data_IF_822039236858
#
_entry.id   IF_822039236858
#
_cell.length_a   1.000
_cell.length_b   1.000
_cell.length_c   1.000
_cell.angle_alpha   90.00
_cell.angle_beta   90.00
_cell.angle_gamma   90.00
#
_symmetry.space_group_name_H-M   'P 1'
#
loop_
_entity.id
_entity.type
_entity.pdbx_description
1 polymer ?
#
# COMPACT_ATOMS: atom_id res chain seq x y z
N UNK A 1 -13.98 -8.56 16.24
CA UNK A 1 -14.64 -9.19 15.08
C UNK A 1 -15.39 -7.86 14.07
N UNK A 2 -14.60 -8.15 12.84
CA UNK A 2 -15.15 -6.67 12.27
C UNK A 2 -16.58 -6.91 11.65
N UNK A 3 -16.95 -5.80 12.09
CA UNK A 3 -18.89 -5.54 11.30
C UNK A 3 -19.01 -4.59 10.20
N UNK A 4 -18.48 -3.57 10.20
CA UNK A 4 -18.50 -2.08 9.80
C UNK A 4 -17.96 -2.34 8.41
N UNK A 5 -16.86 -3.31 8.09
CA UNK A 5 -16.44 -3.53 6.96
C UNK A 5 -16.49 -4.33 5.89
N UNK A 6 -17.31 -5.94 6.89
CA UNK A 6 -17.48 -7.28 6.20
C UNK A 6 -18.34 -7.10 4.68
N UNK A 7 -19.22 -5.76 4.52
CA UNK A 7 -20.32 -5.61 3.67
C UNK A 7 -19.93 -5.33 2.58
N UNK A 8 -18.31 -4.48 2.84
CA UNK A 8 -17.80 -3.88 1.78
C UNK A 8 -17.05 -4.41 1.17
N UNK A 9 -16.58 -5.74 1.13
CA UNK A 9 -15.63 -6.66 0.51
C UNK A 9 -16.58 -7.48 -0.49
N UNK A 10 -16.60 -7.56 -1.44
CA UNK A 10 -17.41 -7.92 -2.65
C UNK A 10 -16.69 -8.82 -3.82
N UNK A 11 -17.40 -9.49 -4.09
CA UNK A 11 -16.90 -10.38 -5.61
C UNK A 11 -16.81 -9.78 -6.46
N UNK A 12 -15.59 -10.03 -7.66
CA UNK A 12 -15.68 -9.78 -8.93
C UNK A 12 -17.04 -9.11 -9.63
N UNK A 13 -17.82 -10.15 -9.34
CA UNK A 13 -19.24 -10.39 -10.50
C UNK A 13 -19.83 -8.99 -9.92
N UNK A 14 -20.54 -8.30 -8.77
CA UNK A 14 -21.14 -7.57 -8.33
C UNK A 14 -20.04 -6.28 -8.29
N UNK A 15 -18.54 -6.60 -8.46
CA UNK A 15 -17.58 -4.74 -8.87
C UNK A 15 -18.02 -4.69 -10.20
N UNK A 16 -18.33 -6.11 -11.17
CA UNK A 16 -18.61 -5.72 -12.48
C UNK A 16 -19.71 -4.70 -12.74
N UNK A 17 -21.26 -5.10 -11.80
CA UNK A 17 -22.39 -4.34 -12.05
C UNK A 17 -22.30 -2.85 -11.04
N UNK A 18 -21.39 -2.91 -10.39
CA UNK A 18 -21.09 -1.85 -9.92
C UNK A 18 -20.48 -0.43 -10.83
N UNK A 19 -19.29 -1.23 -11.54
CA UNK A 19 -18.84 -0.08 -12.76
C UNK A 19 -20.07 -0.03 -13.48
N UNK A 20 -20.53 -1.03 -14.13
CA UNK A 20 -22.03 -0.42 -15.21
C UNK A 20 -22.68 0.63 -14.71
N UNK A 21 -22.85 0.75 -13.40
CA UNK A 21 -23.91 1.60 -12.79
C UNK A 21 -22.71 3.09 -12.68
N UNK A 22 -22.23 3.06 -13.34
CA UNK A 22 -20.95 4.26 -13.45
C UNK A 22 -19.84 4.72 -12.20
N UNK A 23 -19.86 3.75 -11.14
CA UNK A 23 -18.88 3.59 -10.04
C UNK A 23 -16.94 3.72 -11.21
N UNK A 24 -16.45 4.25 -10.11
CA UNK A 24 -15.21 4.15 -10.87
C UNK A 24 -14.65 2.72 -9.78
N UNK A 25 -13.41 1.87 -10.61
CA UNK A 25 -12.47 1.32 -9.84
C UNK A 25 -11.40 1.54 -10.06
N UNK A 26 -10.54 1.49 -8.90
CA UNK A 26 -9.04 2.01 -9.13
C UNK A 26 -8.59 0.87 -8.11
N UNK A 27 -7.25 0.48 -8.59
CA UNK A 27 -6.00 -0.23 -8.50
C UNK A 27 -4.83 0.43 -7.75
N UNK A 28 -4.87 1.43 -6.52
CA UNK A 28 -4.29 2.62 -6.01
C UNK A 28 -2.94 2.10 -5.97
N UNK A 29 -2.15 0.92 -6.54
CA UNK A 29 -0.87 0.64 -5.90
C UNK A 29 -0.44 -0.59 -6.79
N UNK A 30 0.45 0.20 -8.28
CA UNK A 30 0.84 -0.58 -9.45
C UNK A 30 2.30 -0.75 -9.75
N UNK A 31 3.37 -0.70 -9.73
CA UNK A 31 4.37 -0.83 -10.26
C UNK A 31 4.93 -1.23 -11.62
N UNK A 32 5.43 -0.48 -12.36
CA UNK A 32 6.25 -0.28 -13.91
C UNK A 32 7.71 -0.66 -13.54
N UNK A 33 8.34 -0.25 -14.93
CA UNK A 33 9.92 -1.12 -14.94
C UNK A 33 10.32 0.54 -14.72
N UNK A 34 10.46 1.72 -14.37
CA UNK A 34 10.70 2.61 -14.01
C UNK A 34 10.83 2.34 -11.78
N UNK A 35 9.82 1.47 -11.19
CA UNK A 35 10.75 0.81 -9.97
C UNK A 35 11.45 0.47 -9.58
N UNK A 36 12.75 0.40 -9.11
CA UNK A 36 13.75 0.25 -8.78
C UNK A 36 13.80 -1.32 -8.35
N UNK A 37 12.39 -2.16 -8.74
CA UNK A 37 12.17 -3.70 -8.21
C UNK A 37 11.69 -4.33 -9.15
N UNK A 38 11.23 -3.62 -9.90
CA UNK A 38 10.46 -4.00 -11.60
C UNK A 38 11.32 -4.47 -12.51
N UNK A 39 11.39 -5.43 -13.13
CA UNK A 39 12.33 -6.21 -14.08
C UNK A 39 11.95 -5.13 -15.31
N UNK A 40 12.98 -4.39 -15.86
CA UNK A 40 13.03 -4.10 -17.57
C UNK A 40 12.05 -4.76 -18.63
N UNK A 41 11.10 -5.32 -18.89
CA UNK A 41 10.84 -6.04 -20.07
C UNK A 41 9.47 -5.04 -19.95
N UNK A 42 9.17 -6.08 -21.68
CA UNK A 42 8.03 -5.09 -22.55
C UNK A 42 6.78 -5.08 -21.31
N UNK A 43 6.41 -6.35 -20.66
CA UNK A 43 5.37 -7.13 -20.04
C UNK A 43 5.34 -5.50 -18.79
N UNK A 44 6.28 -4.89 -18.03
CA UNK A 44 6.40 -4.19 -16.89
C UNK A 44 6.34 -2.79 -17.71
N UNK A 45 6.52 -2.87 -18.60
CA UNK A 45 6.39 -1.66 -19.27
C UNK A 45 5.16 -0.23 -18.58
N UNK A 46 5.01 1.14 -18.58
CA UNK A 46 4.18 1.87 -18.13
C UNK A 46 2.78 1.72 -19.24
N UNK A 47 3.02 1.45 -20.52
CA UNK A 47 1.94 0.84 -21.74
C UNK A 47 1.02 -0.10 -21.31
N UNK A 48 1.81 -1.02 -21.41
CA UNK A 48 1.45 -2.73 -20.82
C UNK A 48 0.10 -2.80 -19.32
N UNK A 49 0.79 -2.02 -18.76
CA UNK A 49 -0.30 -1.75 -17.00
C UNK A 49 -1.24 -1.53 -17.43
N UNK A 50 -1.09 0.17 -18.17
CA UNK A 50 -2.05 0.79 -18.52
C UNK A 50 -3.03 0.38 -19.24
N UNK A 51 -2.70 -0.56 -20.70
CA UNK A 51 -3.82 -0.92 -21.57
C UNK A 51 -4.09 -2.03 -20.44
N UNK A 52 -3.67 -3.11 -19.59
CA UNK A 52 -4.32 -3.65 -18.34
C UNK A 52 -5.11 -3.58 -17.55
N UNK A 53 -4.84 -1.91 -16.77
CA UNK A 53 -5.90 -1.90 -16.09
C UNK A 53 -7.06 -1.10 -16.91
N UNK A 54 -7.41 -0.79 -17.82
CA UNK A 54 -8.55 -0.15 -18.85
C UNK A 54 -8.72 -1.72 -19.61
N UNK A 55 -8.31 -2.79 -19.45
CA UNK A 55 -8.81 -3.39 -19.92
C UNK A 55 -9.80 -4.35 -19.06
N UNK A 56 -9.91 -3.93 -17.99
CA UNK A 56 -10.53 -4.08 -17.10
C UNK A 56 -11.46 -3.38 -16.37
N UNK A 57 -11.40 -2.07 -16.89
CA UNK A 57 -12.61 -1.11 -16.70
C UNK A 57 -11.84 -0.56 -15.08
N UNK A 58 -10.68 -0.41 -14.96
CA UNK A 58 -9.98 0.38 -13.67
C UNK A 58 -9.78 1.33 -14.77
N UNK A 59 -9.54 2.76 -13.90
CA UNK A 59 -9.02 4.16 -14.34
C UNK A 59 -7.47 4.10 -13.94
N UNK A 60 -6.68 4.13 -15.13
CA UNK A 60 -5.15 3.95 -14.93
C UNK A 60 -4.36 4.49 -13.78
N UNK A 61 -3.71 4.52 -13.48
CA UNK A 61 -2.55 4.40 -12.29
C UNK A 61 -1.15 4.37 -12.33
N UNK A 62 -0.47 4.79 -11.75
CA UNK A 62 1.23 4.28 -11.68
C UNK A 62 1.48 5.15 -10.21
N UNK A 63 2.05 3.82 -9.80
CA UNK A 63 2.70 4.51 -7.95
C UNK A 63 4.10 4.03 -8.14
N UNK A 64 5.22 4.26 -9.10
CA UNK A 64 6.82 3.88 -8.59
C UNK A 64 7.13 4.03 -7.79
N UNK A 65 8.26 3.61 -6.91
CA UNK A 65 8.75 3.59 -5.85
C UNK A 65 9.96 4.94 -5.91
N UNK A 66 9.43 6.08 -5.60
CA UNK A 66 10.19 7.54 -5.23
C UNK A 66 10.14 8.02 -6.34
N UNK A 67 8.86 7.67 -7.62
CA UNK A 67 9.56 8.14 -8.70
C UNK A 67 7.94 8.43 -9.28
N UNK A 68 7.82 9.65 -10.50
CA UNK A 68 7.21 9.73 -11.16
C UNK A 68 7.43 9.75 -12.53
N UNK A 69 8.45 8.88 -13.18
CA UNK A 69 9.11 8.63 -14.47
C UNK A 69 8.57 7.76 -15.31
N UNK A 70 7.75 6.57 -14.88
CA UNK A 70 6.60 6.14 -15.55
C UNK A 70 5.54 6.67 -16.06
N UNK A 71 5.00 7.41 -15.12
CA UNK A 71 3.83 8.28 -15.79
C UNK A 71 4.60 9.77 -16.38
N UNK A 72 5.58 10.63 -16.55
CA UNK A 72 5.86 11.06 -17.57
C UNK A 72 6.41 10.93 -18.74
N UNK A 73 7.07 9.30 -18.73
CA UNK A 73 7.34 8.81 -20.08
C UNK A 73 6.25 8.71 -20.40
N UNK A 74 4.99 8.45 -20.31
CA UNK A 74 3.84 7.99 -20.97
C UNK A 74 3.06 9.60 -21.42
N UNK A 75 3.18 10.22 -20.66
CA UNK A 75 2.54 11.71 -20.73
C UNK A 75 3.44 12.38 -21.90
N UNK A 76 4.68 12.25 -21.55
CA UNK A 76 5.93 12.60 -23.22
C UNK A 76 5.61 12.18 -24.09
N UNK A 77 4.88 10.73 -24.85
CA UNK A 77 4.33 10.10 -25.92
C UNK A 77 3.51 9.95 -26.26
N UNK A 78 2.00 9.73 -25.70
CA UNK A 78 1.02 9.17 -25.51
C UNK A 78 -0.09 9.95 -25.34
N UNK A 79 0.76 10.95 -24.28
CA UNK A 79 -0.35 11.96 -23.22
C UNK A 79 -2.11 10.68 -23.22
N UNK A 80 -1.32 10.18 -22.35
CA UNK A 80 -3.20 9.07 -21.81
C UNK A 80 -2.99 9.48 -20.53
N UNK A 81 -4.30 9.35 -20.38
CA UNK A 81 -5.07 9.95 -19.16
C UNK A 81 -4.58 8.97 -17.91
N UNK A 82 -3.63 9.08 -17.38
CA UNK A 82 -3.23 8.00 -16.21
C UNK A 82 -3.18 9.10 -15.05
N UNK A 83 -3.87 8.63 -13.93
CA UNK A 83 -3.60 9.65 -12.30
C UNK A 83 -1.79 9.52 -11.96
N UNK A 84 -1.54 9.83 -11.84
CA UNK A 84 0.30 10.28 -11.40
C UNK A 84 -0.02 9.86 -9.86
N UNK A 85 1.07 9.19 -9.63
CA UNK A 85 1.37 8.72 -8.45
C UNK A 85 2.68 8.17 -7.87
N UNK A 86 3.65 8.17 -6.46
CA UNK A 86 4.37 7.79 -6.20
C UNK A 86 3.99 6.88 -4.96
N UNK A 87 4.83 5.72 -5.00
CA UNK A 87 4.81 4.95 -3.44
C UNK A 87 6.03 5.85 -3.10
N UNK A 88 5.92 6.53 -1.64
CA UNK A 88 7.24 7.59 -1.04
C UNK A 88 7.35 6.28 0.40
N UNK A 89 8.70 5.81 0.44
CA UNK A 89 9.10 5.49 1.23
C UNK A 89 9.84 6.62 2.59
N UNK A 90 9.51 6.66 3.67
CA UNK A 90 9.56 7.04 4.61
C UNK A 90 10.51 5.91 6.04
N UNK A 91 11.32 6.24 6.42
CA UNK A 91 11.85 5.72 8.04
C UNK A 91 11.97 6.78 8.84
N UNK A 92 10.47 7.15 9.84
CA UNK A 92 10.59 8.27 10.99
C UNK A 92 11.47 7.85 11.72
N UNK A 93 12.27 9.07 12.16
CA UNK A 93 13.15 9.06 13.66
C UNK A 93 12.24 9.69 14.49
N UNK A 94 10.82 10.48 14.32
CA UNK A 94 10.38 10.73 15.07
C UNK A 94 8.99 10.98 14.42
N UNK A 95 7.81 10.98 15.55
CA UNK A 95 6.35 11.08 14.87
C UNK A 95 6.18 11.35 16.40
N UNK A 96 5.28 12.88 16.58
CA UNK A 96 5.09 13.53 17.92
C UNK A 96 4.23 13.14 18.72
N UNK A 97 3.05 12.26 17.69
CA UNK A 97 2.01 11.68 18.15
C UNK A 97 2.00 10.65 18.87
N UNK A 98 3.10 9.74 18.78
CA UNK A 98 3.50 9.03 19.18
C UNK A 98 4.96 8.52 19.49
N UNK A 99 5.42 8.44 21.07
CA UNK A 99 6.83 8.23 21.51
C UNK A 99 6.57 6.67 21.24
N UNK A 100 7.97 6.30 20.27
CA UNK A 100 8.53 4.82 19.91
C UNK A 100 9.48 4.57 21.39
N UNK A 101 9.20 3.74 21.79
CA UNK A 101 10.74 2.89 22.50
C UNK A 101 11.47 2.13 21.41
N UNK A 102 11.25 2.12 20.35
CA UNK A 102 11.96 1.39 19.27
C UNK A 102 11.81 1.81 17.82
N UNK A 103 12.98 1.76 17.12
CA UNK A 103 13.01 2.74 15.96
C UNK A 103 11.85 2.22 15.01
N UNK A 104 11.23 2.51 14.12
CA UNK A 104 9.99 2.98 13.10
C UNK A 104 10.77 2.03 12.00
N UNK A 105 9.84 0.74 11.79
CA UNK A 105 10.25 0.26 10.55
C UNK A 105 9.60 1.10 9.56
N UNK A 106 10.35 0.71 7.76
CA UNK A 106 10.10 1.77 6.76
C UNK A 106 8.25 1.82 6.45
N UNK A 107 8.01 3.27 6.11
CA UNK A 107 6.51 3.60 5.79
C UNK A 107 6.67 3.94 4.72
N UNK A 108 5.63 2.87 3.84
CA UNK A 108 5.66 3.06 2.93
C UNK A 108 4.07 3.90 2.33
N UNK A 109 4.05 4.80 1.85
CA UNK A 109 2.82 6.08 1.62
C UNK A 109 2.69 6.37 0.34
N UNK A 110 1.52 5.60 -0.63
CA UNK A 110 1.34 6.16 -1.76
C UNK A 110 0.49 7.28 -1.47
N UNK A 111 0.91 8.89 -2.22
CA UNK A 111 0.69 10.49 -2.74
C UNK A 111 0.03 9.55 -3.90
N UNK A 112 -1.28 10.91 -4.23
CA UNK A 112 -1.67 10.58 -5.65
C UNK A 112 -1.96 11.87 -6.15
N UNK A 113 -2.03 12.16 -7.05
CA UNK A 113 -1.86 13.33 -8.34
C UNK A 113 -1.08 14.48 -7.52
N UNK A 114 0.23 13.98 -7.18
CA UNK A 114 1.66 15.00 -7.58
C UNK A 114 2.35 15.46 -8.77
N UNK A 115 2.74 16.65 -8.72
CA UNK A 115 4.08 16.61 -10.02
C UNK A 115 5.60 16.35 -9.21
N UNK A 116 6.00 16.90 -10.09
CA UNK A 116 7.71 16.37 -9.65
C UNK A 116 8.28 17.22 -9.21
N UNK A 117 7.65 19.14 -8.78
CA UNK A 117 8.14 19.88 -7.40
C UNK A 117 7.65 19.05 -6.32
N UNK A 118 6.44 18.79 -6.26
CA UNK A 118 5.76 18.34 -4.72
C UNK A 118 6.74 17.09 -4.22
N UNK A 119 6.92 16.08 -5.51
CA UNK A 119 7.53 14.83 -5.34
C UNK A 119 9.39 15.18 -4.69
N UNK A 120 10.06 15.90 -5.32
CA UNK A 120 11.15 16.32 -4.33
C UNK A 120 10.69 16.97 -3.17
N UNK A 121 9.93 17.85 -3.04
CA UNK A 121 10.17 18.01 -1.39
C UNK A 121 9.97 17.27 -0.12
N UNK A 122 8.67 16.08 -0.92
CA UNK A 122 8.45 14.91 0.06
C UNK A 122 9.75 14.20 -0.45
N UNK A 123 10.38 13.91 -1.05
CA UNK A 123 11.72 13.09 -0.86
C UNK A 123 12.55 13.88 -0.03
N UNK A 124 13.10 15.42 0.03
CA UNK A 124 13.87 15.51 1.07
C UNK A 124 13.38 15.74 2.17
N UNK A 125 11.90 15.59 3.03
CA UNK A 125 11.04 14.95 3.96
C UNK A 125 11.73 14.00 4.65
N UNK A 126 11.45 13.23 3.76
CA UNK A 126 11.62 11.51 3.81
C UNK A 126 13.09 11.61 3.91
N UNK A 127 13.73 11.70 3.93
CA UNK A 127 15.27 11.68 3.85
C UNK A 127 15.80 12.52 5.03
N UNK A 128 15.19 13.60 5.39
CA UNK A 128 15.30 13.95 6.80
C UNK A 128 14.38 13.14 7.87
N UNK A 129 13.84 12.54 7.50
CA UNK A 129 13.00 11.07 8.53
C UNK A 129 11.61 11.71 9.13
N UNK A 130 11.22 13.45 8.79
CA UNK A 130 10.29 13.83 9.46
C UNK A 130 8.81 13.67 9.10
N UNK A 131 8.37 12.34 9.59
CA UNK A 131 6.86 12.36 9.22
C UNK A 131 5.75 13.28 9.30
N UNK A 132 6.02 13.70 10.30
CA UNK A 132 5.08 15.26 11.09
C UNK A 132 4.92 16.22 9.68
N UNK A 133 6.67 16.81 9.40
CA UNK A 133 6.29 17.40 8.62
C UNK A 133 5.96 17.00 7.18
N UNK A 134 6.42 15.83 6.74
CA UNK A 134 5.98 15.10 5.59
C UNK A 134 4.59 15.00 5.58
N UNK A 135 3.55 14.78 6.16
CA UNK A 135 2.43 14.84 6.55
C UNK A 135 1.57 16.54 6.41
N UNK A 136 2.07 17.06 7.24
CA UNK A 136 1.78 18.35 7.33
C UNK A 136 1.77 18.74 5.86
N UNK A 137 2.74 18.89 4.79
CA UNK A 137 3.24 19.11 3.79
C UNK A 137 1.60 19.07 3.07
N UNK A 138 1.42 17.23 2.81
CA UNK A 138 0.52 16.53 2.09
C UNK A 138 -0.85 17.34 2.25
N UNK A 139 -0.94 17.57 3.73
CA UNK A 139 -2.03 18.12 4.38
C UNK A 139 -2.55 19.47 3.79
N UNK A 140 -1.24 19.98 3.52
CA UNK A 140 -1.63 21.98 3.28
C UNK A 140 -1.45 21.96 1.81
N UNK A 141 -0.99 21.17 0.70
CA UNK A 141 -1.11 20.83 -0.84
C UNK A 141 -2.26 20.19 -1.10
N UNK A 142 -2.64 19.65 -0.52
CA UNK A 142 -4.72 19.06 -0.18
C UNK A 142 -4.48 17.82 -1.21
N UNK A 143 -2.97 17.17 -1.07
CA UNK A 143 -2.57 15.59 -1.90
C UNK A 143 -3.74 14.66 -1.10
N UNK A 144 -3.97 13.57 -1.44
CA UNK A 144 -4.52 12.48 -1.42
C UNK A 144 -3.58 11.47 -1.05
N UNK A 145 -3.33 10.69 0.05
CA UNK A 145 -2.79 9.91 0.65
C UNK A 145 -2.86 8.52 1.14
N UNK A 146 -2.17 7.26 0.90
CA UNK A 146 -2.80 6.01 1.65
C UNK A 146 -1.57 5.58 2.57
N UNK A 147 -1.55 4.84 3.60
CA UNK A 147 -0.37 3.75 4.43
C UNK A 147 -0.63 3.28 3.58
N UNK A 148 0.60 2.03 3.31
CA UNK A 148 0.59 0.72 2.44
C UNK A 148 1.10 -0.18 3.65
N UNK A 149 0.55 -1.20 2.74
CA UNK A 149 0.83 -2.64 3.71
C UNK A 149 1.24 -2.89 5.20
N UNK A 150 0.17 -2.12 6.33
CA UNK A 150 0.75 -1.88 7.13
C UNK A 150 1.70 -2.38 7.79
N UNK A 151 1.08 -4.14 7.72
CA UNK A 151 2.18 -5.13 9.03
C UNK A 151 3.23 -5.49 7.86
N UNK A 152 3.92 -5.31 6.69
CA UNK A 152 5.15 -5.26 6.19
C UNK A 152 6.05 -4.44 6.61
N UNK A 153 7.61 -5.11 6.64
CA UNK A 153 8.83 -4.14 6.61
C UNK A 153 9.61 -4.70 5.85
N UNK A 154 10.79 -4.12 5.36
CA UNK A 154 11.89 -4.24 4.27
C UNK A 154 12.63 -6.01 5.52
N UNK A 155 12.94 -6.56 4.49
CA UNK A 155 13.74 -7.68 5.01
C UNK A 155 14.33 -7.86 6.02
N UNK A 156 15.67 -6.23 6.28
CA UNK A 156 16.38 -6.45 7.55
C UNK A 156 15.67 -5.46 8.60
N UNK A 157 14.77 -5.37 8.66
CA UNK A 157 13.77 -4.97 9.51
C UNK A 157 13.08 -5.62 10.11
N UNK A 158 12.58 -4.83 11.48
CA UNK A 158 11.61 -5.69 12.61
C UNK A 158 10.28 -4.88 12.52
N UNK A 159 8.94 -5.54 12.06
CA UNK A 159 8.25 -4.75 12.27
C UNK A 159 7.89 -4.16 13.40
N UNK A 160 7.53 -3.32 13.98
CA UNK A 160 6.99 -2.24 15.31
C UNK A 160 5.82 -2.35 15.10
N UNK A 161 4.48 -3.63 15.44
CA UNK A 161 3.39 -3.63 15.30
C UNK A 161 2.90 -2.75 16.32
N UNK A 162 3.37 -2.31 17.25
CA UNK A 162 2.91 -1.66 18.48
C UNK A 162 2.40 -0.14 17.77
N UNK A 163 3.20 0.22 16.98
CA UNK A 163 3.49 1.89 16.40
C UNK A 163 2.22 2.10 15.41
N UNK A 164 1.70 0.66 14.58
CA UNK A 164 0.26 0.95 13.20
C UNK A 164 -0.86 1.70 13.95
N UNK A 165 -1.18 0.80 15.08
CA UNK A 165 -2.95 1.69 15.89
C UNK A 165 -2.66 3.34 15.72
N UNK A 166 -1.52 3.89 16.16
CA UNK A 166 -1.27 5.26 16.46
C UNK A 166 -1.23 5.81 15.05
N UNK A 167 -0.06 4.96 14.44
CA UNK A 167 0.46 5.91 13.13
C UNK A 167 -1.07 6.37 12.26
N UNK A 168 -2.01 4.35 11.71
CA UNK A 168 -3.39 5.21 11.31
C UNK A 168 -4.68 5.57 12.17
N UNK A 169 -3.93 6.68 13.28
CA UNK A 169 -5.32 6.83 14.36
C UNK A 169 -5.08 8.50 13.48
N UNK A 170 -3.60 8.76 13.63
CA UNK A 170 -2.94 10.10 13.72
C UNK A 170 -2.71 10.38 12.18
N UNK A 171 -1.84 9.69 11.54
CA UNK A 171 -1.66 10.11 10.29
C UNK A 171 -2.04 10.19 8.64
N UNK A 172 -3.20 9.11 8.65
CA UNK A 172 -3.57 8.17 8.15
C UNK A 172 -5.43 8.11 7.72
N UNK A 173 -5.51 8.76 6.70
CA UNK A 173 -7.30 8.63 6.09
C UNK A 173 -7.51 7.18 5.76
N UNK A 174 -6.70 6.70 5.21
CA UNK A 174 -7.11 5.48 4.51
C UNK A 174 -6.18 4.86 4.50
N UNK A 175 -5.94 3.51 4.33
CA UNK A 175 -4.94 2.41 4.77
C UNK A 175 -5.30 1.05 3.48
N UNK A 176 -3.94 0.22 3.61
CA UNK A 176 -4.43 -0.34 2.47
C UNK A 176 -4.46 -1.23 2.93
N UNK A 177 -5.26 -2.01 1.93
CA UNK A 177 -5.75 -4.29 2.19
C UNK A 177 -4.69 -4.41 0.62
N UNK A 178 -3.89 -4.90 1.21
CA UNK A 178 -2.72 -5.44 0.15
C UNK A 178 -2.61 -7.12 -0.34
N UNK A 179 -2.61 -7.32 -1.78
CA UNK A 179 -2.92 -8.41 -2.50
C UNK A 179 -1.95 -9.84 -2.14
N UNK A 180 -0.89 -9.03 -2.00
CA UNK A 180 0.43 -9.65 -0.92
C UNK A 180 0.68 -9.77 0.15
N UNK A 181 -0.41 -9.74 0.92
CA UNK A 181 -0.51 -9.40 2.57
C UNK A 181 -1.44 -11.14 2.90
N UNK A 182 -1.27 -12.05 3.75
CA UNK A 182 -2.11 -12.94 4.16
C UNK A 182 -2.93 -12.43 4.71
N UNK A 183 -4.48 -13.03 4.88
CA UNK A 183 -5.99 -12.95 5.16
C UNK A 183 -5.83 -12.27 6.71
N UNK A 184 -5.09 -12.67 7.41
CA UNK A 184 -5.33 -12.71 8.96
C UNK A 184 -4.77 -11.35 9.05
N UNK A 185 -3.43 -10.91 8.49
CA UNK A 185 -3.00 -9.62 8.13
C UNK A 185 -3.56 -8.38 7.85
N UNK A 186 -4.26 -8.79 6.47
CA UNK A 186 -5.78 -7.55 6.09
C UNK A 186 -6.44 -7.45 7.07
N UNK A 187 -7.08 -8.16 7.75
CA UNK A 187 -8.19 -8.76 8.71
C UNK A 187 -7.41 -7.70 10.00
N UNK A 188 -6.57 -7.56 10.33
CA UNK A 188 -6.13 -6.42 11.36
C UNK A 188 -6.13 -5.48 10.80
N UNK A 189 -5.59 -5.12 9.53
CA UNK A 189 -5.90 -3.83 8.76
C UNK A 189 -7.28 -3.54 9.17
N UNK A 190 -7.95 -4.21 8.61
CA UNK A 190 -9.58 -3.51 8.80
C UNK A 190 -10.09 -3.74 9.97
N UNK A 191 -9.86 -4.55 11.08
CA UNK A 191 -10.03 -4.04 12.42
C UNK A 191 -9.55 -2.49 13.09
N UNK A 192 -8.30 -2.17 12.48
CA UNK A 192 -7.97 -0.86 13.16
C UNK A 192 -8.76 -0.02 12.34
N UNK A 193 -8.86 0.07 11.46
CA UNK A 193 -9.53 1.25 10.22
C UNK A 193 -10.55 1.17 10.64
N UNK A 194 -11.91 0.19 11.44
CA UNK A 194 -12.56 0.42 11.70
C UNK A 194 -12.99 0.88 13.13
N UNK A 195 -11.62 0.76 13.86
CA UNK A 195 -11.71 1.13 14.94
C UNK A 195 -11.55 2.78 15.37
N UNK A 196 -10.93 3.54 14.46
CA UNK A 196 -10.59 4.45 14.11
C UNK A 196 -11.30 5.63 12.89
N UNK A 197 -12.26 4.86 12.46
CA UNK A 197 -13.36 5.31 11.57
C UNK A 197 -12.63 5.94 9.75
N UNK A 198 -11.29 4.84 9.80
CA UNK A 198 -10.91 4.96 8.21
C UNK A 198 -10.62 4.90 7.17
N UNK A 199 -11.10 5.18 5.91
CA UNK A 199 -10.91 4.86 4.77
C UNK A 199 -9.89 3.67 4.53
N UNK A 200 -10.89 2.65 3.49
CA UNK A 200 -10.03 0.87 2.95
C UNK A 200 -9.68 1.78 1.57
N UNK A 201 -8.63 1.29 1.00
CA UNK A 201 -8.18 0.72 -0.40
C UNK A 201 -7.87 -0.44 -0.33
N UNK A 202 -8.31 -1.02 -1.73
CA UNK A 202 -7.33 -2.63 -1.33
C UNK A 202 -6.96 -2.62 -2.92
N UNK A 203 -5.55 -2.92 -3.01
CA UNK A 203 -4.51 -3.12 -4.29
C UNK A 203 -3.54 -4.27 -4.43
N UNK A 204 -3.44 -4.07 -5.81
CA UNK A 204 -2.70 -5.50 -5.83
C UNK A 204 -0.96 -5.15 -5.65
N UNK A 205 -0.47 -4.31 -5.47
CA UNK A 205 0.75 -4.31 -5.25
C UNK A 205 1.54 -4.87 -6.65
N UNK A 206 1.18 -4.34 -7.80
CA UNK A 206 1.71 -5.63 -8.67
C UNK A 206 3.40 -5.36 -9.48
N UNK A 207 4.18 -5.75 -9.44
CA UNK A 207 5.11 -5.77 -9.80
C UNK A 207 5.45 -6.61 -11.23
N UNK A 208 4.13 -6.59 -11.72
CA UNK A 208 4.54 -8.29 -12.71
C UNK A 208 3.27 -8.20 -14.24
N UNK A 209 2.68 -6.72 -13.85
CA UNK A 209 1.67 -6.40 -14.72
C UNK A 209 0.36 -7.28 -14.21
N UNK A 210 -0.21 -7.63 -13.09
CA UNK A 210 -1.35 -8.36 -12.92
C UNK A 210 -2.40 -7.64 -11.82
N UNK A 211 -2.62 -6.61 -12.22
CA UNK A 211 -3.12 -5.37 -11.53
C UNK A 211 -4.92 -6.38 -11.51
N UNK A 212 -6.02 -5.66 -10.58
CA UNK A 212 -7.10 -6.35 -10.40
C UNK A 212 -7.64 -7.45 -10.14
N UNK A 213 -6.64 -7.79 -9.39
CA UNK A 213 -6.35 -9.12 -8.21
C UNK A 213 -7.17 -8.33 -6.97
N UNK A 214 -6.78 -7.05 -7.07
CA UNK A 214 -7.38 -6.31 -5.78
C UNK A 214 -7.74 -4.83 -6.18
N UNK A 215 -9.25 -4.09 -5.90
CA UNK A 215 -9.25 -3.17 -6.38
C UNK A 215 -10.35 -2.09 -5.82
N UNK A 216 -10.29 -0.87 -5.54
CA UNK A 216 -11.53 -0.05 -5.03
C UNK A 216 -12.25 0.13 -5.99
N UNK A 217 -13.63 0.45 -5.27
CA UNK A 217 -14.49 1.02 -6.12
C UNK A 217 -15.43 2.02 -5.18
N UNK A 218 -15.32 3.44 -5.67
CA UNK A 218 -16.33 4.14 -5.36
C UNK A 218 -17.14 5.48 -6.26
N UNK A 219 -18.39 6.09 -6.18
CA UNK A 219 -18.59 6.37 -7.07
C UNK A 219 -17.78 8.26 -7.43
N UNK A 220 -18.26 8.65 -7.81
CA UNK A 220 -17.56 10.18 -8.08
C UNK A 220 -17.28 10.18 -9.54
N UNK A 221 -17.34 11.54 -10.34
CA UNK A 221 -17.31 12.46 -11.41
C UNK A 221 -15.48 12.24 -11.80
N UNK A 222 -14.51 12.35 -11.00
CA UNK A 222 -12.92 12.54 -11.11
C UNK A 222 -12.64 11.81 -10.22
N UNK A 223 -11.19 11.35 -10.21
CA UNK A 223 -10.45 10.49 -8.99
C UNK A 223 -10.38 11.50 -7.37
N UNK A 224 -10.54 12.61 -7.31
CA UNK A 224 -10.85 13.07 -6.51
C UNK A 224 -11.93 13.14 -5.78
N UNK A 225 -13.27 12.95 -6.35
CA UNK A 225 -14.58 12.64 -5.82
C UNK A 225 -14.40 11.29 -5.42
N UNK A 226 -14.05 10.28 -6.26
CA UNK A 226 -13.53 8.77 -6.10
C UNK A 226 -13.25 9.06 -4.42
N UNK A 227 -11.72 9.10 -4.34
CA UNK A 227 -10.92 9.26 -2.91
C UNK A 227 -11.27 9.80 -2.24
N UNK A 228 -12.05 10.97 -2.42
CA UNK A 228 -13.01 11.44 -0.93
C UNK A 228 -13.82 10.78 -0.44
N UNK A 229 -14.84 9.78 -1.34
CA UNK A 229 -15.75 8.89 -1.26
C UNK A 229 -15.11 7.54 -0.35
N UNK A 230 -13.58 6.87 -0.86
CA UNK A 230 -13.15 6.18 -0.19
C UNK A 230 -12.82 6.29 1.32
N UNK A 231 -12.60 7.77 1.74
CA UNK A 231 -12.05 8.38 3.29
C UNK A 231 -13.17 9.02 3.42
N UNK A 232 -14.38 8.68 3.58
CA UNK A 232 -15.79 8.77 4.25
C UNK A 232 -16.54 7.85 4.21
N UNK A 233 -15.67 6.60 3.75
CA UNK A 233 -15.99 5.29 3.89
C UNK A 233 -16.83 5.49 3.05
N UNK A 234 -17.43 5.60 1.79
CA UNK A 234 -18.32 5.07 0.73
C UNK A 234 -17.45 4.44 -0.33
N UNK A 235 -17.28 3.52 0.01
CA UNK A 235 -16.72 2.63 -0.64
C UNK A 235 -17.05 1.15 -0.78
N UNK A 236 -16.74 0.20 -1.97
CA UNK A 236 -16.51 -1.02 -1.96
C UNK A 236 -15.13 -1.63 -2.20
N UNK A 237 -14.74 -2.97 -2.07
CA UNK A 237 -13.26 -3.55 -2.57
C UNK A 237 -13.62 -4.67 -3.44
N UNK A 238 -13.11 -5.03 -4.33
CA UNK A 238 -12.71 -6.73 -4.32
C UNK A 238 -11.25 -6.77 -3.46
N UNK A 239 -10.69 -7.66 -2.93
CA UNK A 239 -9.98 -8.20 -2.23
C UNK A 239 -9.41 -9.59 -2.43
N UNK A 240 -8.43 -9.86 -3.10
CA UNK A 240 -7.60 -11.21 -3.05
C UNK A 240 -6.75 -11.47 -2.66
N UNK A 241 -6.86 -12.27 -1.17
CA UNK A 241 -5.58 -12.53 -0.32
C UNK A 241 -4.62 -13.45 -0.38
N UNK A 242 -3.21 -12.92 0.11
CA UNK A 242 -2.19 -13.82 -0.08
C UNK A 242 -2.37 -15.21 0.00
N UNK A 243 -2.15 -16.10 -0.91
CA UNK A 243 -2.33 -18.05 -0.95
C UNK A 243 -1.11 -18.64 -1.73
N UNK A 244 -0.64 -19.91 -1.35
CA UNK A 244 0.40 -20.45 -1.86
C UNK A 244 0.21 -20.57 -3.46
N UNK A 245 -0.92 -20.78 -4.06
CA UNK A 245 -1.08 -20.38 -5.02
C UNK A 245 -0.52 -18.96 -5.96
N UNK A 246 -0.91 -18.05 -5.58
CA UNK A 246 -0.91 -16.55 -5.93
C UNK A 246 0.98 -16.25 -5.69
N UNK A 247 1.30 -16.65 -4.21
CA UNK A 247 2.68 -15.93 -4.24
C UNK A 247 3.38 -17.41 -5.88
N UNK A 248 3.35 -18.38 -5.76
CA UNK A 248 4.21 -19.17 -6.50
C UNK A 248 3.92 -18.11 -8.49
N UNK A 249 2.67 -17.93 -8.39
CA UNK A 249 2.04 -17.22 -9.98
C UNK A 249 3.13 -16.19 -9.85
N UNK A 250 3.01 -15.07 -9.07
CA UNK A 250 4.09 -13.88 -9.19
C UNK A 250 5.58 -14.15 -9.05
N UNK A 251 5.52 -15.21 -8.12
CA UNK A 251 6.91 -15.51 -8.36
C UNK A 251 7.77 -16.32 -9.61
N UNK A 252 6.97 -16.61 -10.10
CA UNK A 252 7.37 -17.17 -11.66
C UNK A 252 7.25 -16.40 -12.56
N UNK A 253 6.33 -15.56 -12.50
CA UNK A 253 6.26 -14.28 -13.69
C UNK A 253 7.38 -13.40 -13.14
N UNK A 254 7.68 -12.84 -12.44
CA UNK A 254 8.78 -12.43 -11.60
C UNK A 254 9.91 -12.91 -12.03
N UNK A 255 10.54 -13.71 -11.95
CA UNK A 255 11.71 -14.63 -12.30
C UNK A 255 11.69 -14.92 -13.66
N UNK A 256 10.38 -14.71 -14.48
CA UNK A 256 10.36 -15.09 -15.91
C UNK A 256 10.42 -13.74 -16.79
N UNK A 257 10.66 -12.88 -15.91
CA UNK A 257 10.52 -11.13 -16.51
C UNK A 257 12.41 -10.72 -15.71
N UNK A 258 12.53 -11.60 -14.57
CA UNK A 258 14.10 -11.06 -14.44
C UNK A 258 15.20 -11.97 -15.53
N UNK A 259 14.73 -12.78 -16.12
CA UNK A 259 15.27 -13.93 -17.35
C UNK A 259 15.35 -13.20 -18.36
N UNK A 260 14.01 -12.61 -19.27
CA UNK A 260 13.44 -11.72 -20.35
C UNK A 260 14.52 -10.31 -20.06
N UNK A 261 14.45 -9.86 -18.82
CA UNK A 261 15.15 -8.79 -18.66
C UNK A 261 16.37 -8.53 -19.29
N UNK A 262 16.76 -7.66 -20.20
CA UNK A 262 17.94 -7.23 -20.35
C UNK A 262 18.88 -6.83 -19.81
N UNK A 263 19.08 -7.03 -18.78
CA UNK A 263 19.63 -6.07 -17.20
C UNK A 263 20.64 -5.27 -17.95
N UNK A 264 20.62 -4.06 -18.09
CA UNK A 264 21.14 -3.15 -18.32
C UNK A 264 21.10 -2.96 -19.81
N UNK A 265 19.97 -2.81 -20.31
CA UNK A 265 19.50 -1.64 -21.80
C UNK A 265 19.76 -0.37 -21.09
N UNK A 266 19.57 0.18 -19.65
CA UNK A 266 19.99 1.42 -19.07
C UNK A 266 20.90 1.71 -18.09
N UNK A 267 22.02 1.61 -18.58
CA UNK A 267 23.04 1.70 -17.48
C UNK A 267 22.64 2.56 -16.20
N UNK A 268 22.06 3.15 -16.20
CA UNK A 268 22.22 4.40 -15.24
C UNK A 268 21.22 3.99 -14.34
N UNK A 269 20.55 3.12 -14.24
CA UNK A 269 18.80 2.28 -13.20
C UNK A 269 19.98 1.37 -12.92
N UNK A 270 19.90 1.29 -11.24
CA UNK A 270 19.75 0.26 -10.02
C UNK A 270 18.57 -0.66 -10.00
N UNK A 271 18.87 -1.93 -10.55
CA UNK A 271 17.70 -2.94 -10.57
C UNK A 271 18.09 -3.49 -9.31
N UNK A 272 17.15 -3.25 -8.18
CA UNK A 272 17.23 -4.32 -6.68
C UNK A 272 15.59 -5.05 -6.70
N UNK A 273 15.72 -6.98 -6.97
CA UNK A 273 14.41 -7.34 -6.98
C UNK A 273 13.91 -7.12 -5.67
N UNK A 274 12.52 -7.00 -5.75
CA UNK A 274 11.87 -6.89 -4.14
C UNK A 274 10.53 -7.38 -4.79
N UNK A 275 9.65 -8.44 -4.13
CA UNK A 275 8.25 -8.58 -4.16
C UNK A 275 7.29 -8.50 -2.83
N UNK A 276 8.10 -7.54 -2.00
CA UNK A 276 7.45 -7.81 -0.72
C UNK A 276 7.26 -8.64 0.30
N UNK A 277 7.65 -10.40 -0.91
CA UNK A 277 7.91 -12.23 -0.19
C UNK A 277 8.92 -11.39 0.45
N UNK A 278 9.58 -11.79 1.80
CA UNK A 278 11.11 -11.88 1.72
C UNK A 278 12.07 -13.09 1.69
N UNK A 279 10.56 -14.38 1.33
CA UNK A 279 11.50 -15.42 0.73
C UNK A 279 12.01 -15.58 -0.67
N UNK A 280 11.17 -14.62 -1.58
CA UNK A 280 10.82 -14.34 -2.79
C UNK A 280 12.24 -13.31 -3.13
N UNK A 281 12.35 -12.06 -1.91
CA UNK A 281 13.35 -11.29 -2.47
C UNK A 281 14.74 -11.77 -2.14
N UNK A 282 15.19 -13.06 -1.20
CA UNK A 282 16.20 -13.87 -0.85
C UNK A 282 16.79 -14.59 -2.22
N UNK A 283 15.42 -15.29 -2.60
CA UNK A 283 15.62 -16.17 -3.89
C UNK A 283 16.34 -14.59 -5.37
N UNK A 284 15.29 -13.81 -5.85
CA UNK A 284 15.61 -12.83 -6.48
C UNK A 284 16.90 -12.28 -6.90
N UNK A 285 17.22 -11.76 -5.35
CA UNK A 285 19.00 -11.31 -4.88
C UNK A 285 20.15 -12.42 -5.46
N UNK A 286 19.63 -13.58 -5.10
CA UNK A 286 20.62 -14.48 -5.52
C UNK A 286 20.74 -15.01 -7.15
N UNK A 287 19.71 -14.74 -7.64
CA UNK A 287 19.12 -15.32 -8.63
C UNK A 287 20.08 -13.70 -9.91
N UNK A 288 20.15 -12.41 -9.27
CA UNK A 288 20.56 -11.46 -9.60
C UNK A 288 22.13 -11.32 -9.28
N UNK A 289 22.44 -11.86 -8.13
CA UNK A 289 24.00 -12.17 -7.68
C UNK A 289 24.82 -12.71 -9.57
N UNK A 290 25.84 -11.95 -9.60
CA UNK A 290 26.48 -12.20 -10.68
C UNK A 290 26.72 -13.47 -11.38
N UNK A 291 27.24 -14.55 -10.40
CA UNK A 291 27.23 -15.66 -10.80
C UNK A 291 26.62 -16.68 -11.07
N UNK A 292 25.33 -16.49 -11.13
CA UNK A 292 24.18 -17.33 -11.67
C UNK A 292 23.56 -17.26 -12.86
N UNK A 293 23.66 -15.55 -13.22
CA UNK A 293 22.86 -14.99 -14.33
C UNK A 293 23.03 -15.56 -16.04
N UNK A 294 25.01 -15.68 -15.90
CA UNK A 294 25.04 -16.20 -17.20
C UNK A 294 25.21 -17.83 -17.49
N UNK A 295 24.59 -18.41 -15.95
CA UNK A 295 24.75 -20.00 -16.68
C UNK A 295 23.72 -20.67 -17.03
N UNK A 296 23.66 -20.55 -18.47
CA UNK A 296 22.77 -20.74 -19.43
C UNK A 296 21.69 -22.22 -18.58
N UNK A 297 22.50 -23.13 -18.09
CA UNK A 297 21.99 -24.28 -16.87
C UNK A 297 21.37 -24.02 -16.15
N UNK A 298 22.12 -23.25 -15.11
CA UNK A 298 20.62 -22.51 -14.26
C UNK A 298 19.76 -21.72 -14.88
N UNK A 299 19.49 -21.32 -15.48
CA UNK A 299 18.36 -20.99 -16.34
C UNK A 299 17.23 -21.47 -16.72
N UNK A 300 17.66 -22.84 -17.39
CA UNK A 300 17.05 -23.96 -17.78
C UNK A 300 16.58 -24.62 -16.36
N UNK A 301 17.54 -25.17 -15.71
CA UNK A 301 16.94 -25.56 -14.50
C UNK A 301 16.14 -24.65 -13.47
N UNK A 302 16.21 -23.75 -13.94
CA UNK A 302 15.08 -22.45 -12.93
C UNK A 302 14.21 -22.34 -13.92
N UNK A 303 14.16 -22.18 -15.26
CA UNK A 303 12.96 -22.62 -16.10
C UNK A 303 11.84 -23.90 -15.94
N UNK A 304 13.07 -25.17 -15.43
CA UNK A 304 12.27 -26.58 -15.29
C UNK A 304 11.53 -26.33 -13.94
N UNK A 305 12.19 -26.05 -12.88
CA UNK A 305 12.03 -25.98 -11.43
C UNK A 305 10.25 -25.10 -12.01
N UNK A 306 10.23 -23.31 -12.36
CA UNK A 306 9.35 -23.16 -12.52
C UNK A 306 8.19 -23.63 -13.34
N UNK A 307 8.45 -23.85 -13.99
CA UNK A 307 7.65 -25.38 -15.27
C UNK A 307 7.04 -26.41 -14.37
N UNK A 308 7.99 -27.41 -13.66
CA UNK A 308 7.64 -28.40 -12.53
C UNK A 308 7.24 -27.97 -11.57
N UNK A 309 6.72 -26.78 -10.79
CA UNK A 309 6.53 -26.08 -9.70
C UNK A 309 4.59 -26.13 -10.27
N UNK A 310 4.77 -26.10 -11.67
CA UNK A 310 2.75 -26.44 -11.41
C UNK A 310 2.65 -27.76 -11.33
N UNK A 311 3.43 -28.46 -11.55
CA UNK A 311 3.49 -30.38 -11.26
C UNK A 311 3.98 -30.94 -9.93
N UNK A 312 4.46 -30.18 -8.77
CA UNK A 312 5.20 -31.24 -7.68
C UNK A 312 4.13 -29.93 -6.61
N UNK A 313 4.29 -30.98 -5.42
CA UNK A 313 3.43 -30.78 -4.43
C UNK A 313 5.19 -29.97 -3.38
N UNK A 314 6.17 -29.97 -3.40
CA UNK A 314 7.22 -29.12 -2.71
C UNK A 314 7.10 -27.87 -2.59
N UNK A 315 6.81 -27.19 -4.26
CA UNK A 315 6.66 -25.67 -4.06
C UNK A 315 5.90 -24.97 -3.24
N UNK A 316 4.59 -25.81 -3.83
CA UNK A 316 3.23 -25.25 -3.02
C UNK A 316 3.43 -25.47 -1.14
N UNK A 317 4.16 -26.55 -0.69
CA UNK A 317 4.67 -27.14 -0.04
C UNK A 317 5.29 -26.09 0.78
N UNK A 318 6.36 -25.65 0.32
CA UNK A 318 7.68 -24.68 0.70
C UNK A 318 6.35 -23.32 1.00
N UNK A 319 5.36 -22.73 0.43
CA UNK A 319 5.11 -21.80 0.05
C UNK A 319 3.63 -21.58 1.44
N UNK A 320 3.16 -22.86 1.72
CA UNK A 320 2.26 -23.07 2.57
C UNK A 320 3.04 -23.07 3.78
N UNK A 321 4.24 -23.24 3.99
CA UNK A 321 5.01 -23.19 5.48
C UNK A 321 5.54 -21.61 5.43
N UNK A 322 6.19 -20.86 4.66
CA UNK A 322 6.41 -19.47 4.57
C UNK A 322 5.14 -18.64 5.04
N UNK A 323 3.89 -19.05 4.44
CA UNK A 323 2.52 -18.65 4.47
C UNK A 323 2.18 -18.49 6.26
N UNK A 324 2.31 -20.05 6.60
CA UNK A 324 1.82 -20.49 7.87
C UNK A 324 2.48 -19.77 9.02
N UNK A 325 4.20 -19.08 8.89
CA UNK A 325 5.06 -18.35 9.30
C UNK A 325 4.64 -17.20 9.97
N UNK A 326 4.12 -16.21 8.64
CA UNK A 326 2.96 -14.98 8.59
C UNK A 326 1.63 -15.55 9.40
N UNK A 327 1.14 -16.08 9.01
CA UNK A 327 -0.17 -16.36 9.53
C UNK A 327 0.22 -16.47 11.51
N UNK A 328 0.94 -17.57 11.71
CA UNK A 328 1.40 -17.45 12.95
C UNK A 328 1.70 -16.01 13.75
N UNK A 329 2.53 -15.40 12.84
CA UNK A 329 2.68 -13.86 13.66
C UNK A 329 1.57 -13.05 13.65
N UNK A 330 0.93 -13.29 12.76
CA UNK A 330 -0.30 -12.33 12.62
C UNK A 330 -1.42 -12.57 14.09
N UNK A 331 -1.93 -13.97 14.39
CA UNK A 331 -2.21 -14.43 15.51
C UNK A 331 -1.63 -14.24 16.56
N UNK A 332 -0.37 -14.87 16.89
CA UNK A 332 0.74 -13.74 17.55
C UNK A 332 0.03 -12.65 18.38
N UNK A 333 -0.15 -11.33 17.80
CA UNK A 333 0.17 -10.53 17.55
C UNK A 333 -1.68 -9.65 18.04
N UNK A 334 -2.13 -10.36 17.32
CA UNK A 334 -4.12 -10.19 17.22
C UNK A 334 -4.76 -9.48 18.31
N UNK A 335 -4.32 -10.52 19.14
CA UNK A 335 -5.15 -9.83 20.87
C UNK A 335 -4.26 -8.73 21.30
N UNK A 336 -3.38 -8.50 21.05
CA UNK A 336 -2.35 -7.29 21.81
C UNK A 336 -3.10 -6.12 20.79
N UNK A 337 -3.04 -6.14 19.54
CA UNK A 337 -3.30 -4.99 18.64
C UNK A 337 -4.62 -4.73 19.05
N UNK A 338 -5.74 -5.81 19.40
CA UNK A 338 -6.80 -5.26 20.23
C UNK A 338 -6.96 -4.82 21.14
N UNK A 339 -6.35 -5.00 22.49
CA UNK A 339 -5.76 -4.29 23.40
C UNK A 339 -5.35 -3.32 23.23
N UNK A 340 -4.42 -2.67 22.71
CA UNK A 340 -3.74 -1.65 22.55
C UNK A 340 -4.85 -0.46 21.58
N UNK A 341 -5.40 -1.16 20.29
CA UNK A 341 -6.61 -0.21 19.83
C UNK A 341 -7.65 0.14 20.72
N UNK A 342 -7.80 -0.80 21.62
CA UNK A 342 -9.52 -0.63 22.58
C UNK A 342 -8.81 0.54 23.37
N UNK A 343 -7.67 0.47 23.88
CA UNK A 343 -7.32 1.67 25.07
C UNK A 343 -7.30 2.67 24.31
N UNK A 344 -6.09 2.91 23.19
CA UNK A 344 -6.40 4.08 22.63
C UNK A 344 -7.72 4.77 22.16
N UNK A 345 -8.38 4.24 22.15
CA UNK A 345 -9.84 4.79 21.43
C UNK A 345 -10.87 4.86 22.63
N UNK A 346 -10.64 4.10 24.34
CA UNK A 346 -11.10 4.49 25.32
C UNK A 346 -10.32 5.99 25.60
N UNK A 347 -8.75 6.46 25.70
CA UNK A 347 -8.27 7.18 26.41
C UNK A 347 -8.79 8.37 24.74
N UNK A 348 -8.89 8.78 23.82
CA UNK A 348 -9.80 9.52 23.50
C UNK A 348 -11.06 9.81 23.86
N UNK A 349 -12.16 8.57 24.14
CA UNK A 349 -13.27 9.10 24.49
C UNK A 349 -13.47 10.02 25.93
N UNK A 350 -12.21 9.56 26.51
CA UNK A 350 -12.18 10.23 28.17
C UNK A 350 -11.39 11.75 27.86
N UNK A 351 -10.59 12.04 26.87
CA UNK A 351 -10.57 13.58 26.41
C UNK A 351 -11.59 14.22 26.09
N UNK A 352 -12.35 13.62 25.11
CA UNK A 352 -13.51 13.83 24.58
C UNK A 352 -14.66 14.61 25.70
N UNK A 353 -14.44 13.75 26.70
CA UNK A 353 -15.81 13.73 27.48
C UNK A 353 -15.17 15.05 28.23
N UNK A 354 -14.35 15.23 28.92
CA UNK A 354 -13.47 16.18 29.84
C UNK A 354 -13.64 17.44 28.86
N UNK A 355 -13.17 17.56 27.66
CA UNK A 355 -13.01 18.97 27.03
C UNK A 355 -14.66 19.52 26.26
N UNK A 356 -15.90 18.40 26.71
CA UNK A 356 -17.09 18.54 26.36
C UNK A 356 -17.44 19.01 27.72
N UNK A 357 -17.39 18.39 28.57
CA UNK A 357 -17.79 19.11 30.14
C UNK A 357 -16.92 20.30 30.50
N UNK A 358 -15.77 20.43 30.44
CA UNK A 358 -15.30 21.92 30.29
C UNK A 358 -15.84 22.81 29.70
N UNK A 359 -16.68 22.42 28.13
CA UNK A 359 -17.17 23.47 27.15
C UNK A 359 -18.67 23.78 28.23
N UNK A 360 -18.98 22.45 28.20
CA UNK A 360 -20.63 22.93 28.82
C UNK A 360 -19.95 23.67 30.16
N UNK A 361 -19.13 23.92 31.12
CA UNK A 361 -18.67 24.65 32.19
C UNK A 361 -19.16 25.91 31.79
N UNK A 362 -18.07 25.98 30.56
CA UNK A 362 -18.16 27.90 30.11
C UNK A 362 -19.34 28.38 29.90
N UNK A 363 -20.32 27.51 29.50
CA UNK A 363 -22.11 27.94 29.13
C UNK A 363 -22.28 28.48 30.57
N UNK A 364 -21.88 28.20 31.71
CA UNK A 364 -23.00 28.05 32.69
C UNK A 364 -22.35 29.76 33.81
N UNK A 365 -21.71 30.50 32.79
CA UNK A 365 -20.63 31.69 33.38
C UNK A 365 -21.45 32.81 32.17
N UNK A 366 -22.41 33.73 32.17
CA UNK A 366 -22.57 34.48 31.11
C UNK A 366 -21.46 35.97 31.18
N UNK A 367 -21.22 36.06 30.36
CA UNK A 367 -20.05 37.44 30.22
C UNK A 367 -20.22 38.28 31.49
N UNK A 368 -19.30 38.57 31.95
CA UNK A 368 -18.83 39.70 32.86
C UNK A 368 -17.88 40.55 31.72
N UNK A 369 -18.88 41.36 30.55
CA UNK A 369 -18.14 41.99 29.66
C UNK A 369 -19.84 42.96 29.56
N UNK A 370 -20.25 43.51 30.17
CA UNK A 370 -20.67 44.52 29.62
C UNK A 370 -21.02 45.52 31.26
N UNK A 371 -19.81 46.30 31.45
CA UNK A 371 -20.36 47.82 32.54
C UNK A 371 -19.27 48.34 33.23
N UNK A 372 -18.25 48.74 32.18
CA UNK A 372 -17.03 50.28 32.37
C UNK A 372 -17.32 50.81 31.17
N UNK A 373 -18.26 51.59 30.81
CA UNK A 373 -18.26 53.32 29.94
C UNK A 373 -19.41 53.74 30.30
N UNK A 374 -18.87 55.14 31.44
CA UNK A 374 -19.79 55.94 31.59
C UNK A 374 -18.78 56.87 30.60
#
# INVERSE_FOLDING_TARGET
MIKKYKHKIILNEFANDLKHQGYFAVDPHCHTSFSYDVPDVKQTSPEMLVKKQESLGLMPLISDHDTLNGYNYLMSRKKQKVIPAAEITIIPKTANLISFKKPLHALHINVFQLDNEQLAILEDLASKQDLDEFIRFLRQEDLDYMYNHPFWCETNEKLNWRAIPGLVKNYFDVIELNAGRPKNLNDLTLYIAEQFNKGIASASDTHTNDPGNAYTLAEGKNFRDFWQNVKESRFYVVREDMTPFTIMRQSGAMISNIFRANINAHKERSFTPASGVRALDILFKSVTSGSLKDKLFIKKTMNMMLQSVNYTAGPVLFWKLYLSKEISYGENVKEKIVKLTSSLKAFDNKINSKIHLNKNNYKKYPSMVEHIKN
#
